data_IF_610032845679
#
_entry.id   IF_610032845679
#
_cell.length_a   1.000
_cell.length_b   1.000
_cell.length_c   1.000
_cell.angle_alpha   90.00
_cell.angle_beta   90.00
_cell.angle_gamma   90.00
#
_symmetry.space_group_name_H-M   'P 1'
#
loop_
_entity.id
_entity.type
_entity.pdbx_description
1 polymer ?
#
# COMPACT_ATOMS: atom_id res chain seq x y z
N UNK A 1 2.99 4.69 -16.59
CA UNK A 1 4.79 4.68 -16.44
C UNK A 1 5.61 5.83 -15.38
N UNK A 2 5.17 5.89 -13.81
CA UNK A 2 5.61 5.70 -13.38
C UNK A 2 5.36 4.75 -11.93
N UNK A 3 3.87 4.41 -12.26
CA UNK A 3 3.33 2.94 -11.29
C UNK A 3 4.02 1.49 -12.13
N UNK A 4 3.93 1.59 -13.26
CA UNK A 4 4.68 0.59 -13.70
C UNK A 4 6.71 0.50 -13.27
N UNK A 5 7.32 1.57 -13.22
CA UNK A 5 8.35 1.88 -12.31
C UNK A 5 8.38 0.82 -10.92
N UNK A 6 7.43 1.56 -9.95
CA UNK A 6 7.55 1.10 -8.47
C UNK A 6 7.35 -0.59 -8.46
N UNK A 7 6.15 -0.83 -9.54
CA UNK A 7 5.73 -1.95 -9.24
C UNK A 7 6.81 -2.94 -9.87
N UNK A 8 7.58 -2.19 -10.76
CA UNK A 8 8.55 -3.68 -11.10
C UNK A 8 9.71 -3.86 -10.17
N UNK A 9 10.10 -3.05 -8.87
CA UNK A 9 10.74 -3.09 -8.19
C UNK A 9 10.55 -4.20 -7.42
N UNK A 10 12.34 -5.41 -7.83
CA UNK A 10 12.52 -6.46 -7.33
C UNK A 10 12.02 -6.89 -5.90
N UNK A 11 12.08 -6.13 -4.90
CA UNK A 11 11.45 -6.58 -3.41
C UNK A 11 9.82 -7.03 -3.70
N UNK A 12 9.31 -6.45 -4.67
CA UNK A 12 7.69 -6.99 -4.80
C UNK A 12 7.51 -8.55 -5.46
N UNK A 13 8.87 -8.84 -6.15
CA UNK A 13 9.11 -10.43 -6.25
C UNK A 13 9.27 -11.24 -5.67
N UNK A 14 9.62 -11.12 -4.48
CA UNK A 14 10.04 -11.84 -3.44
C UNK A 14 8.99 -12.09 -2.62
N UNK A 15 9.29 -13.75 -2.55
CA UNK A 15 7.98 -14.68 -1.97
C UNK A 15 8.19 -14.34 -0.20
N UNK A 16 7.43 -14.48 0.53
CA UNK A 16 7.56 -14.40 1.80
C UNK A 16 8.19 -15.59 2.62
N UNK A 17 9.08 -15.42 3.78
CA UNK A 17 9.34 -14.21 4.76
C UNK A 17 9.82 -13.34 3.97
N UNK A 18 9.74 -12.28 4.02
CA UNK A 18 10.17 -10.87 3.58
C UNK A 18 9.97 -9.67 4.32
N UNK A 19 10.67 -9.01 4.40
CA UNK A 19 10.63 -7.60 5.55
C UNK A 19 11.48 -6.22 4.33
N UNK A 20 11.38 -5.11 4.72
CA UNK A 20 11.98 -4.28 3.97
C UNK A 20 11.97 -2.85 4.86
N UNK A 21 12.54 -1.99 4.81
CA UNK A 21 12.74 -1.00 5.13
C UNK A 21 13.19 0.10 4.26
N UNK A 22 13.85 1.71 5.09
CA UNK A 22 14.32 2.85 4.33
C UNK A 22 15.16 2.35 3.37
N UNK A 23 16.17 1.42 4.09
CA UNK A 23 17.39 1.27 3.28
C UNK A 23 16.78 0.60 1.71
N UNK A 24 15.58 0.36 1.17
CA UNK A 24 15.22 -0.24 -0.09
C UNK A 24 14.06 0.91 -0.43
N UNK A 25 13.43 1.55 0.68
CA UNK A 25 12.35 2.69 0.23
C UNK A 25 12.47 3.90 0.67
N UNK A 26 13.84 4.46 0.96
CA UNK A 26 13.64 5.63 1.82
C UNK A 26 14.10 6.48 0.83
N UNK A 27 15.00 7.34 1.17
CA UNK A 27 15.54 8.86 0.44
C UNK A 27 16.07 9.20 -0.76
N UNK A 28 17.15 7.72 -0.85
CA UNK A 28 17.11 7.68 -2.37
C UNK A 28 16.73 7.39 -3.19
N UNK A 29 15.45 6.15 -2.85
CA UNK A 29 14.38 5.58 -3.77
C UNK A 29 13.95 7.04 -4.16
N UNK A 30 13.23 7.71 -2.97
CA UNK A 30 12.27 8.91 -3.57
C UNK A 30 13.24 9.80 -4.37
N UNK A 31 14.27 10.40 -4.06
CA UNK A 31 15.32 11.26 -4.98
C UNK A 31 15.37 10.33 -6.42
N UNK A 32 15.92 9.66 -6.37
CA UNK A 32 15.77 8.85 -7.80
C UNK A 32 14.58 8.69 -8.58
N UNK A 33 13.20 8.64 -8.12
CA UNK A 33 12.11 8.79 -8.52
C UNK A 33 11.65 10.06 -9.30
N UNK A 34 11.78 11.26 -8.00
CA UNK A 34 11.72 12.50 -8.90
C UNK A 34 12.62 13.03 -9.81
N UNK A 35 13.92 12.49 -9.65
CA UNK A 35 14.38 13.04 -10.78
C UNK A 35 13.98 12.05 -11.88
N UNK A 36 14.13 11.25 -11.71
CA UNK A 36 13.43 10.21 -13.25
C UNK A 36 11.84 11.12 -13.82
N UNK A 37 10.96 11.58 -13.29
CA UNK A 37 9.99 11.69 -13.85
C UNK A 37 9.78 13.13 -13.14
N UNK A 38 10.65 14.12 -13.41
CA UNK A 38 10.79 15.52 -13.17
C UNK A 38 9.86 16.53 -14.16
N UNK A 39 9.60 15.91 -15.17
CA UNK A 39 8.89 16.00 -16.05
C UNK A 39 7.42 16.15 -15.57
N UNK A 40 6.89 15.44 -14.68
CA UNK A 40 5.77 15.42 -14.65
C UNK A 40 4.94 16.58 -13.33
N UNK A 41 4.36 16.70 -12.76
CA UNK A 41 3.48 17.45 -11.58
C UNK A 41 3.60 16.49 -10.75
N UNK A 42 4.11 17.72 -9.64
CA UNK A 42 4.49 17.07 -8.33
C UNK A 42 3.19 16.22 -7.66
N UNK A 43 1.80 16.81 -8.11
CA UNK A 43 0.67 15.99 -7.94
C UNK A 43 0.21 14.55 -8.42
N UNK A 44 0.67 14.82 -9.68
CA UNK A 44 0.25 13.08 -10.37
C UNK A 44 1.44 12.64 -10.13
N UNK A 45 2.73 12.34 -9.32
CA UNK A 45 3.59 11.81 -8.56
C UNK A 45 3.45 11.51 -7.46
N UNK A 46 2.97 12.36 -6.89
CA UNK A 46 2.18 12.18 -5.37
C UNK A 46 1.00 10.79 -5.44
N UNK A 47 -0.07 11.23 -6.43
CA UNK A 47 -1.07 10.11 -6.59
C UNK A 47 -0.67 8.78 -6.78
N UNK A 48 0.85 9.10 -7.77
CA UNK A 48 0.79 7.68 -8.22
C UNK A 48 1.61 7.20 -7.28
N UNK A 49 2.74 7.46 -6.51
CA UNK A 49 3.10 6.78 -5.12
C UNK A 49 2.06 6.47 -4.24
N UNK A 50 1.20 7.11 -4.08
CA UNK A 50 -0.22 6.73 -3.49
C UNK A 50 -1.03 5.25 -3.98
N UNK A 51 -1.11 5.44 -5.01
CA UNK A 51 -1.69 4.37 -6.00
C UNK A 51 -0.11 3.49 -5.65
N UNK A 52 1.15 3.33 -5.75
CA UNK A 52 2.18 2.16 -6.18
C UNK A 52 1.93 1.60 -4.62
N UNK A 53 1.71 2.13 -3.35
CA UNK A 53 1.07 1.39 -2.05
C UNK A 53 0.33 0.64 -2.07
N UNK A 54 -0.65 1.21 -3.17
CA UNK A 54 -2.48 0.40 -2.56
C UNK A 54 -1.84 -0.80 -3.35
N UNK A 55 -1.38 -0.34 -5.11
CA UNK A 55 -1.01 -1.77 -5.76
C UNK A 55 -0.42 -2.64 -5.30
N UNK A 56 0.73 -2.45 -4.43
CA UNK A 56 1.69 -3.07 -3.66
C UNK A 56 0.91 -4.35 -2.84
N UNK A 57 0.25 -3.73 -1.93
CA UNK A 57 -0.74 -4.36 -1.07
C UNK A 57 -1.58 -5.29 -1.65
N UNK A 58 -2.64 -4.81 -2.46
CA UNK A 58 -3.88 -5.55 -3.11
C UNK A 58 -3.03 -6.54 -4.06
N UNK A 59 -1.77 -6.27 -4.79
CA UNK A 59 -0.77 -7.99 -5.07
C UNK A 59 -0.15 -8.35 -4.21
N UNK A 60 0.12 -8.29 -3.24
CA UNK A 60 0.48 -9.46 -2.28
C UNK A 60 -0.71 -9.96 -2.02
N UNK A 61 -1.72 -9.22 -1.74
CA UNK A 61 -2.93 -10.04 -1.13
C UNK A 61 -3.67 -10.89 -2.11
N UNK A 62 -3.84 -10.66 -3.25
CA UNK A 62 -3.66 -11.62 -4.89
C UNK A 62 -3.07 -12.58 -4.82
N UNK A 63 -1.80 -12.51 -4.71
CA UNK A 63 -0.72 -13.72 -4.69
C UNK A 63 -0.69 -14.75 -4.13
N UNK A 64 -0.93 -13.97 -1.93
CA UNK A 64 -0.23 -14.91 -1.45
C UNK A 64 -1.20 -15.25 -0.10
N UNK A 65 -2.99 -13.96 -0.26
CA UNK A 65 -3.56 -14.80 1.13
C UNK A 65 -4.63 -15.30 -0.33
N UNK A 66 -5.36 -14.90 -1.24
CA UNK A 66 -6.86 -15.04 -1.76
C UNK A 66 -6.55 -15.98 -2.15
N UNK A 67 -5.72 -17.00 -2.70
CA UNK A 67 -6.02 -18.41 -3.38
C UNK A 67 -5.36 -19.10 -2.42
N UNK A 68 -5.54 -19.09 -1.21
CA UNK A 68 -5.26 -19.76 -0.29
C UNK A 68 -6.35 -19.78 1.12
N UNK A 69 -7.31 -18.29 1.19
CA UNK A 69 -7.90 -18.45 2.29
C UNK A 69 -9.32 -17.05 1.49
N UNK A 70 -10.97 -17.33 2.02
CA UNK A 70 -11.24 -16.22 1.90
C UNK A 70 -11.19 -15.50 3.12
N UNK A 71 -11.03 -14.07 3.30
CA UNK A 71 -11.10 -13.05 3.90
C UNK A 71 -12.49 -11.82 3.32
N UNK A 72 -13.17 -12.49 4.81
CA UNK A 72 -14.40 -11.46 5.23
C UNK A 72 -14.07 -9.73 5.60
N UNK A 73 -13.21 -9.46 6.51
CA UNK A 73 -12.85 -8.29 6.97
C UNK A 73 -11.21 -7.83 6.40
N UNK A 74 -10.71 -6.70 6.47
CA UNK A 74 -9.54 -6.34 6.29
C UNK A 74 -9.53 -4.51 7.73
N UNK A 75 -9.19 -4.77 8.42
CA UNK A 75 -8.60 -3.60 9.48
C UNK A 75 -7.73 -3.20 9.02
N UNK A 76 -7.47 -1.98 8.77
CA UNK A 76 -6.68 -0.71 7.96
C UNK A 76 -6.12 0.11 9.68
N UNK A 77 -5.01 -0.49 9.81
CA UNK A 77 -4.27 0.13 11.00
C UNK A 77 -2.67 1.08 10.85
N UNK A 78 -2.39 2.20 11.58
CA UNK A 78 -1.35 3.06 11.30
C UNK A 78 -1.46 4.43 10.54
N UNK A 79 -0.92 5.19 10.42
CA UNK A 79 -0.70 6.34 10.29
C UNK A 79 -1.35 6.51 8.63
N UNK A 80 -0.98 5.67 7.79
CA UNK A 80 -1.93 5.14 6.93
C UNK A 80 -3.35 5.06 6.45
N UNK A 81 -4.26 4.92 7.75
CA UNK A 81 -5.55 4.43 7.30
C UNK A 81 -5.93 5.43 7.20
N UNK A 82 -5.56 6.74 7.60
CA UNK A 82 -5.95 8.30 8.03
C UNK A 82 -5.84 8.69 6.62
N UNK A 83 -4.63 8.26 5.86
CA UNK A 83 -5.63 8.42 4.20
C UNK A 83 -6.75 8.02 3.07
N UNK A 84 -7.48 9.01 3.26
CA UNK A 84 -8.85 8.32 2.73
C UNK A 84 -8.91 8.08 1.21
N UNK A 85 -7.67 8.89 0.19
CA UNK A 85 -7.23 8.56 -1.27
C UNK A 85 -6.62 6.95 -1.11
N UNK A 86 -5.50 6.75 0.24
CA UNK A 86 -4.95 5.39 -0.17
C UNK A 86 -6.00 4.44 0.04
N UNK A 87 -6.99 4.53 0.99
CA UNK A 87 -7.76 3.47 2.04
C UNK A 87 -9.08 3.62 0.76
N UNK A 88 -9.18 4.31 -0.14
CA UNK A 88 -10.48 4.08 -1.40
C UNK A 88 -9.79 3.37 -2.79
N UNK A 89 -8.38 3.23 -2.60
CA UNK A 89 -7.57 3.10 -3.85
C UNK A 89 -7.65 1.20 -3.45
N UNK A 90 -7.31 1.06 -1.94
CA UNK A 90 -6.98 -0.49 -1.74
C UNK A 90 -8.92 -1.11 -1.46
N UNK A 91 -9.83 0.11 -1.20
CA UNK A 91 -11.51 -0.65 -1.37
C UNK A 91 -11.20 -1.30 -2.79
N UNK A 92 -11.20 0.14 -4.08
CA UNK A 92 -11.04 -0.54 -5.24
C UNK A 92 -10.34 -1.40 -5.56
N UNK A 93 -9.57 -1.69 -5.33
CA UNK A 93 -8.42 -2.80 -5.60
C UNK A 93 -9.12 -4.12 -5.66
N UNK A 94 -9.52 -4.12 -4.22
CA UNK A 94 -10.02 -5.89 -3.78
C UNK A 94 -11.66 -6.10 -4.14
N UNK A 95 -12.26 -4.62 -4.56
CA UNK A 95 -13.94 -4.68 -4.96
C UNK A 95 -14.33 -5.86 -5.43
N UNK A 96 -13.78 -6.39 -6.24
CA UNK A 96 -14.17 -8.02 -6.99
C UNK A 96 -14.04 -9.12 -5.98
N UNK A 97 -13.48 -8.84 -4.63
CA UNK A 97 -13.45 -9.52 -3.33
C UNK A 97 -14.19 -9.61 -2.37
N UNK A 98 -15.01 -10.83 -1.94
CA UNK A 98 -16.03 -10.79 -0.74
C UNK A 98 -15.09 -10.33 0.76
N UNK A 99 -14.41 -9.21 0.39
CA UNK A 99 -13.54 -8.51 1.42
C UNK A 99 -14.12 -7.51 1.57
N UNK A 100 -14.26 -6.98 3.15
CA UNK A 100 -14.56 -5.49 3.15
C UNK A 100 -13.56 -4.76 4.22
N UNK A 101 -13.31 -3.44 3.81
CA UNK A 101 -12.26 -2.98 4.50
C UNK A 101 -13.07 -1.69 5.30
N UNK A 102 -12.13 -1.67 6.83
CA UNK A 102 -12.35 -1.03 7.84
C UNK A 102 -11.28 -0.45 8.22
N UNK A 103 -11.42 1.11 8.63
CA UNK A 103 -10.23 1.44 9.63
C UNK A 103 -10.98 1.27 10.83
N UNK A 104 -9.76 1.73 12.15
CA UNK A 104 -9.91 0.70 13.51
C UNK A 104 -10.76 2.15 13.94
N UNK A 105 -11.43 3.31 13.31
CA UNK A 105 -12.47 3.75 14.06
C UNK A 105 -13.48 3.57 13.31
N UNK A 106 -13.74 3.14 12.48
CA UNK A 106 -15.15 2.33 11.93
C UNK A 106 -15.67 1.22 12.85
N UNK A 107 -14.96 0.65 13.85
CA UNK A 107 -14.91 -0.16 14.44
C UNK A 107 -14.97 0.34 16.30
N UNK A 108 -14.64 1.84 16.32
CA UNK A 108 -14.46 2.26 17.70
C UNK A 108 -13.27 2.18 18.31
N UNK A 109 -11.98 1.42 17.73
CA UNK A 109 -10.71 1.86 18.12
C UNK A 109 -10.13 2.79 17.34
N UNK A 110 -8.74 3.01 17.72
CA UNK A 110 -7.88 4.07 16.78
C UNK A 110 -6.50 3.03 16.14
N UNK A 111 -6.33 3.76 15.26
CA UNK A 111 -5.82 3.29 14.31
C UNK A 111 -4.20 3.96 14.41
N UNK A 112 -3.58 4.75 15.24
CA UNK A 112 -2.63 5.31 16.16
C UNK A 112 -2.24 4.34 17.23
N UNK A 113 -2.98 4.00 17.98
CA UNK A 113 -2.75 3.16 19.05
C UNK A 113 -2.32 1.39 18.99
N UNK A 114 -2.39 1.11 17.75
CA UNK A 114 -2.09 -0.16 17.59
C UNK A 114 -0.25 -0.86 17.57
N UNK A 115 0.54 0.09 17.11
CA UNK A 115 1.57 0.32 17.02
C UNK A 115 2.62 0.60 18.65
N UNK A 116 1.75 1.50 19.26
CA UNK A 116 2.21 1.78 20.99
C UNK A 116 1.57 0.35 21.79
N UNK A 117 0.78 -0.34 21.61
CA UNK A 117 0.49 -1.43 22.41
C UNK A 117 1.02 -2.53 21.88
N UNK A 118 1.35 -2.92 20.69
CA UNK A 118 2.07 -4.18 20.05
C UNK A 118 3.51 -4.50 20.38
#
# INVERSE_FOLDING_TARGET
>A
EILTYCMSHPFLKMNPPKSTGREQFGEKFASELLKRFEKHSKENILTTVTMFTANSIVHHYKKFILPYYEIDEVILGGGGSYNSTLVEMLRNGLKDENCAIFIQEDIGYSSEAKEAIA
#
